data_IF_714574212774
#
_entry.id   IF_714574212774
#
_cell.length_a   1.000
_cell.length_b   1.000
_cell.length_c   1.000
_cell.angle_alpha   90.00
_cell.angle_beta   90.00
_cell.angle_gamma   90.00
#
_symmetry.space_group_name_H-M   'P 1'
#
loop_
_entity.id
_entity.type
_entity.pdbx_description
1 polymer ?
#
# COMPACT_ATOMS: atom_id res chain seq x y z
N UNK A 1 -5.61 -31.17 19.80
CA UNK A 1 -5.18 -30.51 17.95
C UNK A 1 -4.33 -29.21 18.57
N UNK A 2 -2.91 -29.29 17.58
CA UNK A 2 -2.19 -28.00 18.10
C UNK A 2 -3.36 -26.91 16.66
N UNK A 3 -4.00 -25.84 17.00
CA UNK A 3 -4.55 -25.15 15.68
C UNK A 3 -3.79 -25.19 14.59
N UNK A 4 -4.05 -25.30 13.28
CA UNK A 4 -3.22 -25.08 11.93
C UNK A 4 -2.88 -23.79 12.03
N UNK A 5 -2.14 -23.18 11.74
CA UNK A 5 -1.48 -21.50 11.54
C UNK A 5 -1.87 -21.24 10.21
N UNK A 6 -2.43 -20.09 9.72
CA UNK A 6 -1.91 -19.41 8.33
C UNK A 6 -1.01 -19.15 8.42
N UNK A 7 -0.26 -19.02 8.80
CA UNK A 7 1.24 -18.50 8.75
C UNK A 7 2.01 -19.22 9.62
N UNK A 8 3.69 -19.11 9.28
CA UNK A 8 4.78 -19.06 10.15
C UNK A 8 5.34 -18.36 10.69
N UNK A 9 6.24 -18.70 11.53
CA UNK A 9 6.81 -17.83 12.77
C UNK A 9 8.33 -17.89 11.99
N UNK A 10 8.89 -16.71 11.87
CA UNK A 10 10.25 -16.52 11.69
C UNK A 10 10.96 -15.39 12.91
N UNK A 11 12.16 -16.16 13.29
CA UNK A 11 12.81 -14.97 14.53
C UNK A 11 14.02 -14.88 13.34
N UNK A 12 13.71 -13.31 13.01
CA UNK A 12 14.62 -12.64 12.43
C UNK A 12 15.92 -11.59 13.36
N UNK A 13 15.79 -11.04 14.41
CA UNK A 13 16.50 -10.68 15.58
C UNK A 13 15.93 -11.06 16.66
N UNK A 14 16.91 -11.04 17.57
CA UNK A 14 16.08 -11.12 19.29
C UNK A 14 14.98 -10.07 19.36
N UNK A 15 15.03 -9.10 19.15
CA UNK A 15 13.79 -7.98 19.19
C UNK A 15 12.61 -8.22 17.81
N UNK A 16 12.75 -8.98 17.16
CA UNK A 16 12.05 -8.97 15.68
C UNK A 16 11.10 -10.37 15.17
N UNK A 17 10.49 -10.12 15.08
CA UNK A 17 9.82 -11.91 15.30
C UNK A 17 9.00 -11.46 13.75
N UNK A 18 8.81 -12.47 12.67
CA UNK A 18 8.13 -12.24 11.39
C UNK A 18 6.91 -13.22 11.23
N UNK A 19 6.06 -12.92 11.04
CA UNK A 19 4.80 -13.83 11.10
C UNK A 19 4.37 -13.67 9.05
N UNK A 20 4.51 -14.97 8.63
CA UNK A 20 4.30 -14.48 7.22
C UNK A 20 3.07 -15.85 6.77
N UNK A 21 2.08 -15.17 5.98
CA UNK A 21 1.51 -16.22 5.49
C UNK A 21 2.14 -16.89 4.40
N UNK A 22 1.05 -18.38 4.00
CA UNK A 22 1.42 -18.30 2.73
C UNK A 22 0.16 -18.53 1.45
N UNK A 23 -0.99 -18.00 1.98
CA UNK A 23 -1.84 -17.87 1.42
C UNK A 23 -1.87 -16.62 0.27
N UNK A 24 -2.59 -17.04 -1.53
CA UNK A 24 -2.67 -15.41 -1.92
C UNK A 24 -2.99 -14.22 -1.42
N UNK A 25 -2.93 -13.20 -2.24
CA UNK A 25 -3.14 -12.15 -1.85
C UNK A 25 -4.86 -11.71 -2.08
N UNK A 26 -5.49 -11.66 -1.01
CA UNK A 26 -6.67 -11.32 -1.37
C UNK A 26 -7.79 -9.92 -0.43
N UNK A 27 -8.63 -10.03 -0.54
CA UNK A 27 -9.42 -8.96 0.82
C UNK A 27 -9.60 -9.58 2.00
N UNK A 28 -9.61 -10.82 1.86
CA UNK A 28 -9.84 -11.96 2.67
C UNK A 28 -9.08 -11.96 3.77
N UNK A 29 -7.03 -12.14 3.28
CA UNK A 29 -6.30 -12.38 4.10
C UNK A 29 -5.95 -10.93 4.46
N UNK A 30 -6.62 -9.85 4.04
CA UNK A 30 -6.09 -8.41 4.00
C UNK A 30 -6.49 -8.35 5.69
N UNK A 31 -8.08 -8.70 5.75
CA UNK A 31 -8.73 -8.35 6.92
C UNK A 31 -8.25 -9.30 8.04
N UNK A 32 -7.82 -10.68 7.87
CA UNK A 32 -7.02 -11.27 8.74
C UNK A 32 -5.83 -10.64 9.11
N UNK A 33 -4.76 -10.16 8.52
CA UNK A 33 -3.90 -9.57 8.37
C UNK A 33 -3.58 -8.58 9.24
N UNK A 34 -5.06 -7.79 9.20
CA UNK A 34 -5.49 -6.12 9.99
C UNK A 34 -6.05 -6.53 11.55
N UNK A 35 -6.82 -7.62 11.20
CA UNK A 35 -7.16 -8.30 12.45
C UNK A 35 -6.22 -8.90 13.72
N UNK A 36 -5.46 -9.36 12.81
CA UNK A 36 -4.45 -10.09 13.77
C UNK A 36 -3.28 -8.73 13.89
N UNK A 37 -3.34 -7.93 13.77
CA UNK A 37 -2.42 -6.59 13.24
C UNK A 37 -2.57 -5.80 15.18
N UNK A 38 -4.01 -5.66 14.62
CA UNK A 38 -5.14 -5.33 15.69
C UNK A 38 -4.98 -5.69 17.39
N UNK A 39 -5.25 -7.05 17.28
CA UNK A 39 -5.11 -8.04 18.30
C UNK A 39 -3.97 -8.18 18.75
N UNK A 40 -2.81 -8.20 18.43
CA UNK A 40 -1.74 -8.43 18.72
C UNK A 40 -0.85 -7.32 19.44
N UNK A 41 -1.00 -5.53 18.97
CA UNK A 41 -1.33 -4.68 19.30
C UNK A 41 -1.98 -4.27 20.22
N UNK A 42 -3.33 -4.58 21.16
CA UNK A 42 -3.74 -4.75 21.91
C UNK A 42 -3.21 -5.22 22.82
N UNK A 43 -3.54 -6.54 22.81
CA UNK A 43 -3.37 -8.11 23.83
C UNK A 43 -1.74 -8.22 24.22
N UNK A 44 -0.69 -7.44 23.38
CA UNK A 44 0.93 -7.80 23.64
C UNK A 44 1.60 -6.67 24.36
N UNK A 45 1.98 -6.34 25.39
CA UNK A 45 1.91 -4.94 25.88
C UNK A 45 4.14 -4.93 25.49
N UNK A 46 4.34 -6.00 25.84
CA UNK A 46 6.55 -6.93 24.56
C UNK A 46 6.21 -6.08 23.05
N UNK A 47 5.41 -5.45 22.89
CA UNK A 47 4.95 -5.04 21.29
C UNK A 47 5.60 -3.37 21.67
N UNK A 48 6.81 -3.24 20.58
CA UNK A 48 6.92 -1.97 20.29
C UNK A 48 6.06 -1.15 18.90
N UNK A 49 6.20 -2.19 18.54
CA UNK A 49 5.43 -2.02 16.86
C UNK A 49 5.40 -3.09 15.78
N UNK A 50 4.73 -2.90 15.30
CA UNK A 50 4.42 -4.11 14.31
C UNK A 50 3.77 -3.02 12.70
N UNK A 51 5.06 -3.28 11.62
CA UNK A 51 5.02 -3.24 10.49
C UNK A 51 4.21 -4.54 9.46
N UNK A 52 3.58 -3.89 8.74
CA UNK A 52 2.70 -4.89 7.56
C UNK A 52 3.28 -4.95 6.25
N UNK A 53 3.63 -6.29 5.79
CA UNK A 53 3.81 -6.35 4.53
C UNK A 53 3.08 -6.44 3.36
N UNK A 54 2.77 -7.06 2.65
CA UNK A 54 2.02 -7.79 1.41
C UNK A 54 1.20 -8.95 2.04
N UNK A 55 2.24 -9.99 2.56
CA UNK A 55 1.44 -11.15 3.19
C UNK A 55 2.48 -11.52 5.01
N UNK A 56 2.64 -10.69 5.56
CA UNK A 56 3.03 -10.59 6.80
C UNK A 56 2.87 -9.76 7.37
N UNK A 57 3.73 -10.00 8.97
CA UNK A 57 3.55 -8.98 10.18
C UNK A 57 5.01 -9.01 10.48
N UNK A 58 5.61 -7.74 10.75
CA UNK A 58 6.82 -7.77 11.57
C UNK A 58 6.72 -7.41 12.87
N UNK A 59 7.00 -7.93 13.55
CA UNK A 59 6.80 -7.66 15.14
C UNK A 59 7.97 -7.12 15.65
N UNK A 60 8.20 -6.14 16.21
CA UNK A 60 9.10 -5.40 16.65
C UNK A 60 9.00 -5.35 18.34
N UNK A 61 9.62 -5.57 18.98
CA UNK A 61 9.75 -6.03 20.58
C UNK A 61 10.26 -4.58 21.36
N UNK A 62 9.86 -4.18 22.54
CA UNK A 62 10.72 -3.60 23.68
C UNK A 62 11.92 -4.09 24.11
N UNK A 63 12.20 -5.54 24.31
CA UNK A 63 13.07 -6.23 24.93
C UNK A 63 13.32 -7.50 23.90
N UNK A 64 14.74 -7.98 23.63
CA UNK A 64 15.19 -9.35 23.10
C UNK A 64 13.85 -10.74 23.78
N UNK A 65 14.06 -11.31 22.51
CA UNK A 65 13.46 -12.30 23.37
C UNK A 65 14.69 -13.44 23.73
N UNK A 66 14.08 -14.39 25.05
CA UNK A 66 14.40 -15.11 26.15
C UNK A 66 14.47 -16.60 25.29
N UNK A 67 13.23 -16.66 24.74
CA UNK A 67 12.43 -17.57 23.78
C UNK A 67 11.40 -17.10 23.13
N UNK A 68 11.64 -17.41 21.93
CA UNK A 68 10.15 -17.06 20.74
C UNK A 68 9.39 -18.17 21.33
N UNK A 69 9.47 -19.32 21.40
CA UNK A 69 8.45 -19.90 21.80
C UNK A 69 7.26 -19.85 22.89
N UNK A 70 7.39 -18.96 23.61
CA UNK A 70 6.61 -18.51 24.50
C UNK A 70 5.87 -17.18 24.31
N UNK A 71 6.30 -16.28 22.97
CA UNK A 71 5.40 -15.42 22.63
C UNK A 71 4.82 -15.98 21.29
N UNK A 72 5.07 -17.03 20.52
CA UNK A 72 4.43 -18.15 19.68
C UNK A 72 3.16 -18.63 20.14
N UNK A 73 3.12 -19.07 21.39
CA UNK A 73 2.28 -19.36 21.77
C UNK A 73 0.81 -18.78 22.50
N UNK A 74 1.38 -17.50 23.06
CA UNK A 74 0.30 -16.25 22.88
C UNK A 74 -0.04 -15.77 21.67
N UNK A 75 0.74 -15.60 20.74
CA UNK A 75 -0.03 -15.65 19.58
C UNK A 75 -0.81 -16.45 18.85
N UNK A 76 -0.27 -17.93 18.60
CA UNK A 76 -1.53 -18.76 18.59
C UNK A 76 -3.11 -18.66 19.47
N UNK A 77 -2.20 -18.31 20.94
CA UNK A 77 -3.94 -18.32 21.50
C UNK A 77 -4.97 -17.23 20.94
N UNK A 78 -3.47 -15.85 20.70
CA UNK A 78 -4.42 -14.85 20.40
C UNK A 78 -5.34 -15.19 19.29
N UNK A 79 -4.92 -15.75 18.33
CA UNK A 79 -5.03 -15.79 17.15
C UNK A 79 -6.35 -17.00 17.25
N UNK A 80 -6.45 -17.97 18.11
CA UNK A 80 -7.33 -19.05 18.35
C UNK A 80 -8.80 -18.68 18.82
N UNK A 81 -8.57 -17.19 19.44
CA UNK A 81 -9.31 -16.48 19.94
C UNK A 81 -10.19 -15.40 19.21
N UNK A 82 -10.03 -15.71 17.92
CA UNK A 82 -10.41 -14.56 17.27
C UNK A 82 -11.89 -15.32 16.30
N UNK A 83 -12.72 -14.88 16.53
CA UNK A 83 -14.19 -15.87 15.70
C UNK A 83 -14.33 -14.92 14.06
N UNK A 84 -13.97 -13.47 13.93
CA UNK A 84 -14.32 -13.14 12.78
C UNK A 84 -13.17 -12.21 12.12
N UNK A 85 -12.51 -12.44 10.81
CA UNK A 85 -11.82 -11.39 10.27
C UNK A 85 -12.94 -10.56 9.15
N UNK A 86 -12.70 -9.05 10.22
CA UNK A 86 -13.79 -8.04 9.99
C UNK A 86 -12.52 -6.88 8.98
N UNK A 87 -13.27 -6.23 7.82
CA UNK A 87 -12.95 -5.45 7.57
C UNK A 87 -12.67 -4.13 8.47
N UNK A 88 -11.63 -3.64 8.52
CA UNK A 88 -11.45 -2.07 10.10
C UNK A 88 -12.69 -1.22 9.07
N UNK A 89 -13.26 -0.01 9.80
CA UNK A 89 -13.73 1.07 8.92
C UNK A 89 -12.80 1.61 7.90
N UNK A 90 -13.30 1.83 7.02
CA UNK A 90 -12.39 1.84 5.56
C UNK A 90 -12.83 3.20 5.12
N UNK A 91 -11.91 3.99 4.78
CA UNK A 91 -12.75 5.19 3.60
C UNK A 91 -11.97 5.20 2.56
N UNK A 92 -12.95 5.85 1.67
CA UNK A 92 -12.81 5.91 0.46
C UNK A 92 -11.97 6.88 -0.14
N UNK A 93 -11.40 7.00 -0.65
CA UNK A 93 -10.27 8.78 -1.23
C UNK A 93 -10.19 8.77 -2.77
N UNK A 94 -10.68 9.83 -3.28
CA UNK A 94 -10.69 9.91 -4.40
C UNK A 94 -9.28 10.96 -4.58
N UNK A 95 -8.30 10.19 -5.84
CA UNK A 95 -7.57 10.90 -5.93
C UNK A 95 -7.05 11.19 -7.43
N UNK A 96 -7.08 12.54 -7.56
CA UNK A 96 -6.95 13.52 -9.22
C UNK A 96 -5.58 13.13 -9.40
N UNK A 97 -5.13 12.76 -10.26
CA UNK A 97 -4.21 11.96 -11.47
C UNK A 97 -4.51 12.32 -13.00
N UNK A 98 -2.84 13.39 -13.19
CA UNK A 98 -2.62 13.83 -14.73
C UNK A 98 -2.22 12.48 -15.21
N UNK A 99 -2.38 12.17 -16.31
CA UNK A 99 -1.83 11.23 -16.92
C UNK A 99 -0.83 11.89 -18.50
N UNK A 100 -1.06 13.00 -18.64
CA UNK A 100 -0.46 13.62 -19.46
C UNK A 100 1.28 13.45 -19.95
N UNK A 101 1.81 12.81 -20.89
CA UNK A 101 2.39 12.53 -21.15
C UNK A 101 3.93 13.29 -20.70
N UNK A 102 3.68 14.45 -19.93
CA UNK A 102 4.84 15.06 -19.23
C UNK A 102 4.60 14.80 -18.12
N UNK A 103 3.75 13.68 -17.53
CA UNK A 103 3.65 13.27 -15.86
C UNK A 103 3.33 11.49 -16.55
N UNK A 104 3.24 11.23 -17.33
CA UNK A 104 3.41 9.60 -17.38
C UNK A 104 4.48 9.19 -18.29
N UNK A 105 5.76 9.20 -18.16
CA UNK A 105 6.77 8.90 -18.74
C UNK A 105 6.70 7.31 -19.73
N UNK A 106 6.30 6.80 -18.74
CA UNK A 106 6.11 5.76 -19.40
C UNK A 106 4.57 4.81 -19.74
N UNK A 107 3.79 5.53 -20.21
CA UNK A 107 2.17 5.60 -20.24
C UNK A 107 2.29 4.57 -21.76
N UNK A 108 2.87 5.96 -22.84
CA UNK A 108 2.91 5.37 -24.03
C UNK A 108 3.67 3.59 -24.18
N UNK A 109 4.91 3.54 -23.71
CA UNK A 109 5.52 2.54 -23.65
C UNK A 109 4.86 1.17 -22.92
N UNK A 110 4.26 1.49 -22.07
CA UNK A 110 3.39 0.09 -21.22
C UNK A 110 2.37 0.35 -22.30
N UNK A 111 1.51 1.14 -22.79
CA UNK A 111 0.22 0.88 -23.80
C UNK A 111 0.88 0.06 -24.80
N UNK A 112 1.89 0.30 -25.75
CA UNK A 112 2.44 -1.32 -26.60
C UNK A 112 2.52 -1.88 -26.06
N UNK A 113 3.67 -2.09 -24.78
CA UNK A 113 3.79 -3.26 -24.50
C UNK A 113 2.37 -4.54 -23.76
N UNK A 114 1.89 -3.52 -23.39
CA UNK A 114 0.21 -4.71 -22.99
C UNK A 114 -0.93 -4.70 -24.27
N UNK A 115 -0.69 -4.04 -25.50
CA UNK A 115 -1.28 -3.91 -26.66
C UNK A 115 -2.30 -3.50 -26.99
N UNK A 116 -2.90 -2.39 -26.22
CA UNK A 116 -3.79 -1.89 -26.10
C UNK A 116 -3.55 0.10 -26.44
N UNK A 117 -4.63 0.68 -26.26
CA UNK A 117 -4.35 1.91 -26.65
C UNK A 117 -3.93 2.99 -25.22
N UNK A 118 -3.28 4.14 -25.26
CA UNK A 118 -3.35 4.69 -23.92
C UNK A 118 -4.57 5.20 -23.29
N UNK A 119 -5.67 5.50 -24.01
CA UNK A 119 -6.32 6.03 -23.41
C UNK A 119 -7.43 4.95 -22.99
N UNK A 120 -7.32 3.79 -23.67
CA UNK A 120 -8.01 2.26 -22.66
C UNK A 120 -7.27 2.40 -21.60
N UNK A 121 -5.88 2.28 -21.56
CA UNK A 121 -5.23 1.98 -20.43
C UNK A 121 -5.20 2.52 -19.17
N UNK A 122 -5.72 4.54 -19.69
CA UNK A 122 -6.04 5.15 -18.53
C UNK A 122 -7.54 5.15 -18.08
N UNK A 123 -8.46 5.14 -18.51
CA UNK A 123 -10.00 4.05 -18.43
C UNK A 123 -10.20 3.00 -17.57
N UNK A 124 -9.32 1.97 -18.09
CA UNK A 124 -9.06 0.89 -17.10
C UNK A 124 -8.23 0.82 -15.86
N UNK A 125 -7.32 1.99 -15.56
CA UNK A 125 -6.44 2.50 -14.35
C UNK A 125 -7.53 2.95 -13.85
N UNK A 126 -8.22 4.26 -13.92
CA UNK A 126 -8.72 5.20 -13.25
C UNK A 126 -10.22 4.80 -12.79
N UNK A 127 -10.71 3.71 -14.13
CA UNK A 127 -11.94 3.19 -13.09
C UNK A 127 -12.65 1.95 -12.65
N UNK A 128 -11.17 1.93 -12.28
CA UNK A 128 -10.82 0.91 -11.26
C UNK A 128 -11.06 1.16 -10.11
N UNK A 129 -11.52 0.10 -8.81
CA UNK A 129 -11.88 0.57 -6.88
C UNK A 129 -10.56 -0.34 -6.63
N UNK A 130 -9.67 0.50 -6.17
CA UNK A 130 -8.35 -0.40 -5.30
C UNK A 130 -8.33 -0.20 -3.99
N UNK A 131 -7.70 -0.72 -3.09
CA UNK A 131 -7.43 -1.03 -1.72
C UNK A 131 -6.36 -1.28 -1.55
N UNK A 132 -5.99 -0.24 -0.88
CA UNK A 132 -4.52 -0.14 -0.01
C UNK A 132 -4.40 -1.48 0.59
N UNK A 133 -3.33 -1.82 0.30
CA UNK A 133 -2.98 -3.20 0.75
C UNK A 133 -1.74 -3.32 2.07
N UNK A 134 -1.16 -2.43 2.12
CA UNK A 134 0.26 -1.89 2.77
C UNK A 134 0.92 -0.04 2.41
N UNK A 135 1.37 0.22 3.41
CA UNK A 135 2.00 1.55 3.19
C UNK A 135 3.68 0.99 3.21
N UNK A 136 4.61 0.95 2.91
CA UNK A 136 5.97 1.00 3.04
C UNK A 136 6.70 1.03 1.55
N UNK A 137 7.99 0.87 1.69
CA UNK A 137 9.06 1.23 0.95
C UNK A 137 9.63 2.38 1.76
N UNK A 138 8.73 3.61 0.86
CA UNK A 138 9.09 5.09 1.51
C UNK A 138 8.06 4.92 2.47
N UNK A 139 8.13 5.53 3.44
CA UNK A 139 7.04 6.34 4.25
C UNK A 139 5.70 7.11 2.90
N UNK A 140 4.88 6.44 3.46
CA UNK A 140 3.69 7.50 2.46
C UNK A 140 3.12 6.54 1.09
N UNK A 141 4.19 5.56 0.71
CA UNK A 141 4.21 5.14 -0.31
C UNK A 141 3.04 3.90 -0.37
N UNK A 142 1.77 4.30 -1.17
CA UNK A 142 1.06 3.06 -1.05
C UNK A 142 1.14 2.18 -2.18
N UNK A 143 0.85 0.75 -1.53
CA UNK A 143 1.00 -0.45 -2.46
C UNK A 143 -0.93 -0.96 -2.73
N UNK A 144 -1.62 -0.74 -3.95
CA UNK A 144 -2.74 -0.90 -4.16
C UNK A 144 -2.75 -1.99 -5.12
N UNK A 145 -3.93 -2.70 -4.16
CA UNK A 145 -4.70 -4.01 -5.09
C UNK A 145 -5.87 -3.94 -5.49
N UNK A 146 -6.55 -4.31 -6.94
CA UNK A 146 -7.58 -4.01 -7.56
C UNK A 146 -7.03 -3.67 -8.85
N UNK A 147 -5.84 -3.96 -9.46
CA UNK A 147 -5.41 -3.36 -10.88
C UNK A 147 -6.22 -4.37 -11.63
N UNK A 148 -6.59 -4.09 -13.15
CA UNK A 148 -7.24 -4.78 -13.93
C UNK A 148 -6.38 -5.87 -14.68
N UNK A 149 -6.23 -6.95 -14.88
CA UNK A 149 -5.52 -8.07 -15.07
C UNK A 149 -4.71 -7.92 -16.42
N UNK A 150 -5.71 -7.16 -17.05
CA UNK A 150 -5.26 -6.14 -18.69
C UNK A 150 -3.86 -5.60 -17.99
N UNK A 151 -3.83 -5.06 -17.36
CA UNK A 151 -3.01 -4.32 -17.11
C UNK A 151 -1.40 -4.54 -16.10
N UNK A 152 -1.64 -5.95 -15.95
CA UNK A 152 -0.25 -6.21 -15.26
C UNK A 152 0.63 -5.95 -16.03
N UNK A 153 2.10 -5.92 -15.52
CA UNK A 153 3.10 -5.67 -16.31
C UNK A 153 4.26 -6.31 -15.34
N UNK A 154 5.61 -6.78 -15.69
CA UNK A 154 6.09 -6.53 -15.02
C UNK A 154 7.18 -5.81 -14.69
N UNK A 155 8.16 -5.55 -13.87
CA UNK A 155 8.93 -4.30 -13.52
C UNK A 155 9.50 -4.08 -14.75
N UNK A 156 10.34 -3.16 -14.38
CA UNK A 156 11.23 -2.32 -15.36
C UNK A 156 12.32 -3.15 -14.89
N UNK A 157 12.98 -3.79 -16.44
CA UNK A 157 14.45 -4.40 -16.11
C UNK A 157 15.65 -3.64 -15.39
N UNK A 158 15.57 -2.36 -15.95
CA UNK A 158 16.79 -1.52 -15.34
C UNK A 158 15.56 -0.12 -14.95
N UNK A 159 16.01 -0.64 -13.15
CA UNK A 159 14.86 1.07 -12.61
C UNK A 159 15.52 2.17 -13.22
N UNK A 160 14.47 3.14 -12.85
CA UNK A 160 14.44 4.86 -13.76
C UNK A 160 15.51 4.99 -11.93
N UNK A 161 16.63 5.78 -12.07
CA UNK A 161 17.27 6.33 -11.08
C UNK A 161 16.38 7.48 -10.38
N UNK A 162 15.38 8.24 -11.17
CA UNK A 162 15.03 9.37 -10.51
C UNK A 162 13.28 9.40 -10.95
N UNK A 163 12.09 8.86 -10.12
CA UNK A 163 10.83 9.05 -9.84
C UNK A 163 10.57 10.39 -9.06
N UNK A 164 9.63 10.91 -9.40
CA UNK A 164 9.02 12.43 -9.06
C UNK A 164 7.79 11.87 -7.56
N UNK A 165 8.24 12.99 -7.27
CA UNK A 165 7.02 12.54 -6.24
C UNK A 165 5.63 12.75 -6.51
N UNK A 166 4.53 12.06 -5.77
CA UNK A 166 3.40 12.01 -7.08
C UNK A 166 3.11 11.00 -7.81
N UNK A 167 3.84 10.46 -8.42
CA UNK A 167 4.27 9.11 -9.54
C UNK A 167 3.26 8.32 -9.13
N UNK A 168 2.65 8.01 -9.88
CA UNK A 168 0.97 6.82 -10.33
C UNK A 168 1.57 6.12 -10.94
N UNK A 169 2.34 4.55 -10.72
CA UNK A 169 2.90 3.50 -11.71
C UNK A 169 1.94 2.31 -11.05
N UNK A 170 2.52 1.59 -12.07
CA UNK A 170 2.15 -0.22 -12.38
C UNK A 170 3.45 -0.89 -12.19
N UNK A 171 2.96 -2.02 -11.34
CA UNK A 171 4.13 -2.91 -11.39
C UNK A 171 4.06 -4.34 -10.81
N UNK A 172 3.93 -5.34 -11.41
CA UNK A 172 3.50 -6.68 -11.37
C UNK A 172 1.54 -6.29 -11.89
N UNK A 173 1.27 -6.68 -10.46
CA UNK A 173 -0.43 -7.12 -10.86
C UNK A 173 -0.80 -5.88 -9.67
N UNK A 174 -0.08 -4.85 -9.45
CA UNK A 174 -0.47 -3.90 -8.38
C UNK A 174 0.22 -2.26 -9.29
N UNK A 175 -0.62 -1.30 -8.49
CA UNK A 175 -0.41 0.18 -9.07
C UNK A 175 -0.09 0.55 -7.32
N UNK A 176 0.47 1.88 -7.29
CA UNK A 176 1.33 2.37 -6.50
C UNK A 176 1.40 3.89 -6.58
N UNK A 177 2.09 4.75 -5.97
CA UNK A 177 2.24 5.98 -5.69
C UNK A 177 3.25 6.06 -4.66
N UNK A 178 4.32 7.13 -5.91
CA UNK A 178 5.29 7.39 -5.03
C UNK A 178 5.63 8.90 -4.40
N UNK A 179 5.63 8.88 -2.82
CA UNK A 179 5.17 9.61 -1.84
C UNK A 179 6.75 10.79 -1.91
N UNK A 180 7.47 10.61 -2.39
CA UNK A 180 8.85 11.38 -2.52
C UNK A 180 9.63 11.11 -4.05
N UNK A 181 10.13 11.89 -4.25
CA UNK A 181 11.44 11.76 -5.28
C UNK A 181 12.65 10.43 -4.62
N UNK A 182 12.86 9.31 -5.73
CA UNK A 182 13.04 8.25 -5.39
C UNK A 182 13.73 7.32 -6.46
N UNK A 183 14.55 6.42 -6.39
CA UNK A 183 14.50 5.29 -7.58
C UNK A 183 13.39 4.60 -7.68
N UNK A 184 13.26 3.70 -8.53
CA UNK A 184 11.72 3.05 -8.83
C UNK A 184 11.69 2.26 -10.37
N UNK A 185 11.30 0.98 -10.15
CA UNK A 185 11.24 0.14 -11.72
C UNK A 185 9.86 -0.14 -12.14
N UNK A 186 8.70 0.60 -11.20
CA UNK A 186 7.32 0.67 -11.43
C UNK A 186 7.12 1.37 -12.97
N UNK A 187 6.13 1.13 -13.50
CA UNK A 187 5.89 2.33 -14.85
C UNK A 187 4.92 3.28 -14.75
N UNK A 188 6.12 4.44 -15.12
CA UNK A 188 5.07 6.15 -14.47
C UNK A 188 4.10 6.17 -15.56
N UNK A 189 2.98 6.06 -15.18
CA UNK A 189 1.78 6.06 -15.97
C UNK A 189 1.00 7.56 -15.92
N UNK A 190 1.24 8.15 -14.82
CA UNK A 190 0.75 9.80 -14.51
C UNK A 190 1.24 10.33 -13.07
N UNK A 191 0.62 11.47 -12.79
CA UNK A 191 1.19 11.83 -11.10
C UNK A 191 0.15 12.89 -11.20
N UNK A 192 0.01 12.56 -9.53
CA UNK A 192 -0.69 13.09 -8.72
C UNK A 192 -0.08 14.41 -8.16
N UNK A 193 -1.05 16.04 -7.54
CA UNK A 193 -0.25 16.88 -7.31
C UNK A 193 -0.68 16.68 -5.75
N UNK A 194 -1.43 15.68 -4.82
CA UNK A 194 -1.57 15.94 -3.44
C UNK A 194 -0.35 15.16 -2.53
N UNK A 195 -0.28 15.65 -1.43
CA UNK A 195 0.82 15.22 -0.80
C UNK A 195 0.44 13.87 0.02
N UNK A 196 1.18 12.61 -0.33
CA UNK A 196 0.99 11.49 0.42
C UNK A 196 1.43 11.15 1.74
N UNK A 197 2.42 12.17 2.23
CA UNK A 197 2.95 11.88 3.52
C UNK A 197 3.64 13.41 3.97
N UNK A 198 2.83 13.83 5.18
CA UNK A 198 3.44 14.98 5.82
C UNK A 198 3.77 14.73 7.71
N UNK A 199 5.48 14.47 8.00
CA UNK A 199 6.13 13.91 8.77
C UNK A 199 4.87 15.03 10.29
N UNK A 200 4.77 16.68 9.72
CA UNK A 200 4.24 17.17 11.34
C UNK A 200 3.00 16.74 11.17
N UNK A 201 1.91 16.41 10.67
CA UNK A 201 0.70 16.12 10.64
C UNK A 201 0.46 14.68 11.82
N UNK A 202 -0.45 15.08 12.62
CA UNK A 202 -0.88 14.45 13.57
C UNK A 202 -1.47 12.69 13.08
N UNK A 203 -1.88 12.31 11.46
CA UNK A 203 -1.54 11.53 10.96
C UNK A 203 -0.99 12.14 10.00
N UNK A 204 0.51 11.18 9.47
CA UNK A 204 1.52 11.57 9.10
C UNK A 204 0.64 11.10 7.26
N UNK A 205 0.14 10.26 7.04
CA UNK A 205 -0.20 9.38 5.46
C UNK A 205 -1.75 9.78 5.56
N UNK A 206 -2.46 10.04 5.16
CA UNK A 206 -3.59 10.17 4.77
C UNK A 206 -4.66 9.17 4.66
N UNK A 207 -3.99 8.30 4.39
CA UNK A 207 -4.92 6.65 3.99
C UNK A 207 -4.18 5.78 4.76
N UNK A 208 -4.74 4.80 5.36
CA UNK A 208 -4.28 3.33 5.84
C UNK A 208 -4.70 1.84 5.56
N UNK A 209 -3.94 1.22 5.39
CA UNK A 209 -4.42 0.05 5.27
C UNK A 209 -5.71 -0.75 5.40
N UNK A 210 -6.35 -1.06 4.27
CA UNK A 210 -7.80 -0.99 4.21
C UNK A 210 -8.82 -0.52 3.39
N UNK A 211 -8.05 0.93 3.66
CA UNK A 211 -9.00 1.55 2.80
C UNK A 211 -9.00 2.04 1.25
N UNK A 212 -9.90 2.24 0.55
CA UNK A 212 -9.86 2.04 -1.00
C UNK A 212 -10.05 3.39 -1.45
N UNK A 213 -9.10 3.27 -2.71
CA UNK A 213 -8.82 4.42 -3.56
C UNK A 213 -9.21 4.50 -5.39
N UNK A 214 -9.76 5.64 -5.53
CA UNK A 214 -9.93 5.48 -6.70
C UNK A 214 -9.09 6.86 -7.57
N UNK A 215 -8.92 6.79 -8.91
CA UNK A 215 -8.53 7.93 -9.49
C UNK A 215 -9.39 8.95 -10.63
N UNK A 216 -9.30 9.89 -10.08
CA UNK A 216 -10.04 10.92 -11.15
C UNK A 216 -8.89 11.10 -12.06
N UNK A 217 -9.07 11.00 -13.55
CA UNK A 217 -8.49 11.72 -14.29
C UNK A 217 -8.43 13.08 -14.67
N UNK A 218 -7.32 13.82 -14.84
CA UNK A 218 -7.31 15.86 -14.63
C UNK A 218 -6.42 16.33 -15.51
N UNK A 219 -6.96 17.07 -15.93
CA UNK A 219 -6.06 18.01 -16.57
C UNK A 219 -4.81 18.81 -16.19
N UNK A 220 -3.78 18.95 -17.30
CA UNK A 220 -2.63 19.35 -16.84
C UNK A 220 -2.90 21.03 -16.08
N UNK A 221 -3.73 21.78 -16.88
CA UNK A 221 -4.49 22.41 -16.31
C UNK A 221 -4.77 22.39 -14.42
N UNK A 222 -6.20 21.78 -14.43
CA UNK A 222 -6.04 21.40 -12.81
C UNK A 222 -4.65 20.87 -12.12
N UNK A 223 -4.17 19.78 -12.59
CA UNK A 223 -2.94 19.24 -11.66
C UNK A 223 -2.35 20.85 -11.27
N UNK A 224 -1.49 21.65 -11.94
CA UNK A 224 -1.17 22.91 -11.83
C UNK A 224 -2.36 23.67 -10.52
N UNK A 225 -3.25 24.12 -10.20
CA UNK A 225 -4.08 24.80 -9.42
C UNK A 225 -4.15 23.67 -8.89
N UNK A 226 -4.59 22.74 -8.42
CA UNK A 226 -4.58 21.58 -6.74
C UNK A 226 -3.38 21.84 -6.63
N UNK A 227 -2.24 21.82 -7.29
CA UNK A 227 -0.84 21.40 -6.45
C UNK A 227 -0.61 23.18 -6.09
N UNK A 228 -0.89 24.27 -7.00
CA UNK A 228 -0.70 25.49 -5.68
C UNK A 228 -1.57 25.45 -4.56
N UNK A 229 -2.67 24.48 -4.90
CA UNK A 229 -3.72 24.65 -3.54
C UNK A 229 -3.14 24.20 -2.17
N UNK A 230 -2.75 22.88 -3.02
CA UNK A 230 -1.66 21.71 -2.01
C UNK A 230 -0.64 22.82 -1.14
N UNK A 231 0.29 23.57 -1.98
CA UNK A 231 0.96 24.19 -1.86
C UNK A 231 0.73 25.37 -0.49
N UNK A 232 -0.16 26.02 -0.76
CA UNK A 232 -1.08 26.46 0.51
C UNK A 232 -2.00 26.23 1.38
N UNK A 233 -2.07 24.83 1.56
CA UNK A 233 -2.81 24.30 2.86
C UNK A 233 -4.23 24.44 2.75
N UNK A 234 -4.79 25.06 1.28
CA UNK A 234 -6.24 25.18 1.12
C UNK A 234 -6.78 24.11 0.36
N UNK A 235 -5.98 22.70 -0.07
CA UNK A 235 -6.51 21.71 -0.38
C UNK A 235 -6.96 20.73 0.07
N UNK A 236 -8.17 19.87 0.37
CA UNK A 236 -8.97 18.94 0.54
C UNK A 236 -9.43 17.61 0.44
N UNK A 237 -8.22 16.90 0.26
CA UNK A 237 -8.57 15.68 -0.65
C UNK A 237 -10.11 14.56 0.00
N UNK A 238 -10.67 14.85 -1.56
CA UNK A 238 -12.25 14.03 -1.11
C UNK A 238 -11.75 12.50 -0.24
N UNK A 239 -12.55 12.73 0.24
CA UNK A 239 -13.29 10.58 0.62
C UNK A 239 -14.59 10.78 1.05
N UNK A 240 -15.14 10.02 1.49
CA UNK A 240 -16.44 9.18 1.81
C UNK A 240 -16.37 7.99 3.07
#
# INVERSE_FOLDING_TARGET
MKPLLPFSFFQLHPKALLLQWKQEPSDHLLNEILTVKSELSSNLKEIHGITQGYQSLLILLKKPLVSSKKLQKKITTIYAGINRFESPQSKHWTLPVCYDSAFGNDLHTLSKQLEIDSTTLIEFHSGSLYRVQFIGFLPGFLYLNGLPKALNAERKSIPSPKVQAGAVAIGGAQTGIYPIESPGGWHIIGNTPVNLFNPEAKSPCFAQSGDHVTFEPISQKEYTQIKKAVAKGTYSLKYD
#
